data_IF_209296480148
#
_entry.id   IF_209296480148
#
_cell.length_a   1.000
_cell.length_b   1.000
_cell.length_c   1.000
_cell.angle_alpha   90.00
_cell.angle_beta   90.00
_cell.angle_gamma   90.00
#
_symmetry.space_group_name_H-M   'P 1'
#
loop_
_entity.id
_entity.type
_entity.pdbx_description
1 polymer ?
#
# COMPACT_ATOMS: atom_id res chain seq x y z
N UNK A 1 -8.44 -20.32 26.79
CA UNK A 1 -9.12 -19.80 25.48
C UNK A 1 -7.77 -20.20 24.78
N UNK A 2 -7.57 -20.97 23.75
CA UNK A 2 -6.58 -20.53 22.41
C UNK A 2 -6.35 -19.42 21.24
N UNK A 3 -5.53 -18.22 21.78
CA UNK A 3 -5.82 -17.33 20.98
C UNK A 3 -5.12 -17.27 19.38
N UNK A 4 -5.50 -17.17 18.60
CA UNK A 4 -5.04 -17.27 17.17
C UNK A 4 -5.31 -15.92 16.54
N UNK A 5 -3.84 -16.03 16.15
CA UNK A 5 -3.46 -14.69 15.11
C UNK A 5 -3.58 -14.64 13.65
N UNK A 6 -4.26 -14.64 12.68
CA UNK A 6 -3.72 -14.29 11.27
C UNK A 6 -2.48 -13.16 10.97
N UNK A 7 -1.87 -13.32 10.33
CA UNK A 7 -0.88 -12.51 9.59
C UNK A 7 -1.04 -12.21 8.37
N UNK A 8 -1.41 -10.68 7.76
CA UNK A 8 -1.38 -10.70 6.30
C UNK A 8 -0.08 -10.31 6.47
N UNK A 9 0.81 -10.95 5.14
CA UNK A 9 2.23 -10.08 4.87
C UNK A 9 1.91 -9.51 3.50
N UNK A 10 2.09 -8.66 2.77
CA UNK A 10 1.65 -8.33 1.74
C UNK A 10 2.65 -8.05 1.36
N UNK A 11 4.02 -8.46 0.24
CA UNK A 11 5.11 -8.48 0.07
C UNK A 11 5.39 -8.07 -1.37
N UNK A 12 6.12 -7.63 -2.15
CA UNK A 12 6.61 -6.88 -3.40
C UNK A 12 5.48 -7.75 -4.50
N UNK A 13 6.22 -9.10 -4.66
CA UNK A 13 6.02 -10.68 -5.51
C UNK A 13 5.34 -11.39 -4.91
N UNK A 14 4.31 -11.34 -3.71
CA UNK A 14 3.26 -12.29 -3.00
C UNK A 14 3.19 -11.74 -2.05
N UNK A 15 1.48 -12.12 -1.79
CA UNK A 15 0.54 -12.25 -0.61
C UNK A 15 0.51 -13.46 0.37
N UNK A 16 1.22 -13.58 1.30
CA UNK A 16 1.20 -14.54 2.34
C UNK A 16 0.54 -14.34 3.79
N UNK A 17 -0.59 -15.28 4.04
CA UNK A 17 -1.34 -15.61 5.46
C UNK A 17 -1.03 -16.64 5.77
N UNK A 18 -0.68 -16.04 7.56
CA UNK A 18 -0.60 -17.40 8.19
C UNK A 18 -1.39 -17.26 9.77
N UNK A 19 -1.29 -18.69 9.66
CA UNK A 19 -2.33 -18.52 11.13
C UNK A 19 -1.53 -18.63 12.55
N UNK A 20 -0.97 -18.28 13.24
CA UNK A 20 -0.12 -18.42 14.77
C UNK A 20 -1.00 -18.96 15.99
N UNK A 21 -0.29 -19.59 16.93
CA UNK A 21 -1.18 -19.31 17.84
C UNK A 21 -0.39 -18.90 19.05
N UNK A 22 -1.03 -19.26 20.08
CA UNK A 22 0.19 -18.08 21.51
C UNK A 22 0.81 -18.46 21.78
N UNK A 23 1.75 -19.34 21.33
CA UNK A 23 3.01 -19.66 21.56
C UNK A 23 4.18 -19.11 20.13
N UNK A 24 3.19 -18.45 19.29
CA UNK A 24 4.02 -18.28 17.83
C UNK A 24 4.30 -19.24 17.03
N UNK A 25 3.68 -20.46 17.44
CA UNK A 25 3.93 -21.61 15.74
C UNK A 25 3.10 -21.23 14.90
N UNK A 26 3.52 -21.14 14.12
CA UNK A 26 2.70 -21.47 12.91
C UNK A 26 1.68 -22.89 12.75
N UNK A 27 0.09 -22.57 12.62
CA UNK A 27 -0.33 -23.60 12.06
C UNK A 27 -1.06 -24.14 10.92
N UNK A 28 -0.90 -22.79 10.56
CA UNK A 28 -1.45 -22.74 8.97
C UNK A 28 -1.00 -21.91 8.14
N UNK A 29 -0.65 -21.83 6.82
CA UNK A 29 0.36 -20.97 5.69
C UNK A 29 -0.44 -21.11 4.35
N UNK A 30 -0.81 -19.90 3.84
CA UNK A 30 -0.51 -20.25 2.19
C UNK A 30 -0.60 -18.91 1.43
N UNK A 31 0.17 -18.77 0.33
CA UNK A 31 0.67 -17.85 -0.41
C UNK A 31 0.07 -17.59 -1.77
N UNK A 32 0.21 -16.82 -2.56
CA UNK A 32 -0.29 -16.56 -4.08
C UNK A 32 0.60 -15.26 -4.21
N UNK A 33 1.67 -15.93 -5.29
CA UNK A 33 2.22 -14.73 -6.36
C UNK A 33 1.67 -13.23 -7.05
N UNK A 34 1.86 -12.25 -6.88
CA UNK A 34 1.66 -11.10 -7.33
C UNK A 34 2.25 -10.55 -8.68
N UNK A 35 1.24 -9.99 -9.55
CA UNK A 35 2.08 -9.71 -10.59
C UNK A 35 2.75 -8.38 -10.40
N UNK A 36 3.86 -8.05 -11.35
CA UNK A 36 4.54 -7.12 -11.52
C UNK A 36 3.84 -6.04 -12.84
N UNK A 37 4.67 -5.15 -13.43
CA UNK A 37 3.45 -4.41 -14.04
C UNK A 37 4.92 -3.27 -14.27
N UNK A 38 5.31 -3.62 -15.90
CA UNK A 38 6.89 -2.88 -15.95
C UNK A 38 6.01 -2.09 -17.57
N UNK A 39 5.51 -1.17 -17.15
CA UNK A 39 4.86 0.06 -18.25
C UNK A 39 5.78 0.87 -19.14
N UNK A 40 7.11 0.85 -18.31
CA UNK A 40 8.35 1.92 -19.07
C UNK A 40 9.44 1.67 -18.53
N UNK A 41 10.45 1.52 -19.05
CA UNK A 41 11.94 1.10 -18.24
C UNK A 41 11.85 2.08 -17.11
N UNK A 42 12.21 1.31 -15.73
CA UNK A 42 12.29 2.23 -14.42
C UNK A 42 10.86 2.49 -14.13
N UNK A 43 10.10 2.11 -14.60
CA UNK A 43 8.54 1.59 -13.95
C UNK A 43 8.07 0.55 -13.59
N UNK A 44 8.00 0.68 -12.29
CA UNK A 44 7.35 -0.90 -11.19
C UNK A 44 5.73 -0.65 -10.78
N UNK A 45 4.91 -1.36 -11.05
CA UNK A 45 3.91 -0.96 -10.96
C UNK A 45 2.59 -2.13 -10.37
N UNK A 46 1.96 -2.12 -9.47
CA UNK A 46 1.09 -3.16 -8.98
C UNK A 46 -0.76 -2.95 -9.21
N UNK A 47 -1.06 -4.07 -9.73
CA UNK A 47 -2.44 -3.65 -9.81
C UNK A 47 -3.34 -3.53 -8.57
N UNK A 48 -4.18 -2.70 -7.85
CA UNK A 48 -4.63 -2.65 -6.77
C UNK A 48 -5.37 -3.43 -6.34
N UNK A 49 -6.01 -3.90 -7.67
CA UNK A 49 -7.09 -4.59 -7.25
C UNK A 49 -6.74 -6.24 -7.35
N UNK A 50 -5.70 -6.70 -7.30
CA UNK A 50 -4.72 -7.99 -7.93
C UNK A 50 -4.55 -7.89 -6.34
N UNK A 51 -4.01 -6.89 -5.69
CA UNK A 51 -3.53 -6.89 -4.43
C UNK A 51 -4.74 -7.33 -3.13
N UNK A 52 -6.00 -7.00 -3.17
CA UNK A 52 -6.81 -7.04 -2.54
C UNK A 52 -7.55 -8.29 -2.78
N UNK A 53 -7.77 -8.70 -4.26
CA UNK A 53 -8.78 -9.94 -4.70
C UNK A 53 -7.44 -11.17 -3.42
N UNK A 54 -6.18 -11.35 -4.03
CA UNK A 54 -5.51 -12.04 -3.51
C UNK A 54 -5.13 -12.13 -2.31
N UNK A 55 -4.84 -11.38 -1.42
CA UNK A 55 -5.14 -10.51 0.23
C UNK A 55 -6.22 -11.81 0.39
N UNK A 56 -7.31 -11.12 0.35
CA UNK A 56 -8.83 -11.93 0.72
C UNK A 56 -8.87 -13.39 0.42
N UNK A 57 -7.87 -13.88 -0.85
CA UNK A 57 -7.92 -15.39 -1.37
C UNK A 57 -7.07 -15.70 -0.49
N UNK A 58 -5.89 -15.41 -0.16
CA UNK A 58 -5.15 -16.09 1.06
C UNK A 58 -5.53 -16.22 2.07
N UNK A 59 -6.14 -15.50 2.61
CA UNK A 59 -6.81 -15.23 3.93
C UNK A 59 -7.56 -16.08 3.99
N UNK A 60 -8.89 -16.38 3.14
CA UNK A 60 -10.00 -17.11 3.19
C UNK A 60 -9.26 -18.48 3.13
N UNK A 61 -7.99 -18.71 2.46
CA UNK A 61 -7.74 -20.74 1.66
C UNK A 61 -7.09 -20.84 3.49
N UNK A 62 -6.29 -19.92 3.89
CA UNK A 62 -5.72 -20.66 5.19
C UNK A 62 -6.81 -20.56 6.44
N UNK A 63 -8.06 -19.89 7.05
CA UNK A 63 -8.77 -19.49 7.14
C UNK A 63 -9.58 -21.15 7.43
N UNK A 64 -9.99 -21.78 6.72
CA UNK A 64 -10.78 -22.72 5.89
C UNK A 64 -10.18 -24.20 6.13
N UNK A 65 -8.93 -23.97 6.60
CA UNK A 65 -8.17 -25.06 6.75
C UNK A 65 -7.73 -25.16 8.67
N UNK A 66 -8.36 -24.08 8.98
CA UNK A 66 -8.74 -24.56 10.71
C UNK A 66 -10.24 -24.31 11.44
N UNK A 67 -9.96 -24.71 12.42
CA UNK A 67 -11.43 -24.39 13.16
C UNK A 67 -11.61 -23.47 14.50
N UNK A 68 -9.97 -23.67 14.69
CA UNK A 68 -9.93 -22.40 15.81
C UNK A 68 -10.61 -20.92 15.27
N UNK A 69 -11.11 -20.50 16.22
CA UNK A 69 -11.59 -18.98 15.85
C UNK A 69 -10.36 -17.73 15.79
N UNK A 70 -10.32 -16.62 14.73
CA UNK A 70 -9.18 -15.81 14.90
C UNK A 70 -9.83 -14.92 15.79
N UNK A 71 -8.59 -14.64 16.43
CA UNK A 71 -9.11 -13.59 17.39
C UNK A 71 -8.75 -12.05 17.07
N UNK A 72 -7.82 -12.14 16.29
CA UNK A 72 -7.12 -10.64 15.69
C UNK A 72 -6.41 -10.68 14.32
N UNK A 73 -5.87 -9.67 13.59
CA UNK A 73 -5.27 -9.86 12.65
C UNK A 73 -4.32 -8.71 12.57
N UNK A 74 -2.89 -8.78 12.50
CA UNK A 74 -1.82 -8.54 11.53
C UNK A 74 -1.14 -8.03 10.00
N UNK A 75 -1.10 -7.06 9.92
CA UNK A 75 -1.10 -6.54 8.35
C UNK A 75 0.49 -6.35 8.53
N UNK A 76 1.23 -6.32 7.36
CA UNK A 76 2.28 -6.19 7.21
C UNK A 76 2.27 -5.87 6.02
N UNK A 77 3.04 -5.02 5.24
CA UNK A 77 3.25 -4.81 3.49
C UNK A 77 4.46 -4.33 2.92
N UNK A 78 5.02 -4.40 1.58
CA UNK A 78 6.28 -3.40 1.36
C UNK A 78 5.85 -2.65 1.32
N UNK A 79 6.69 -1.53 1.62
CA UNK A 79 6.74 -0.30 2.04
C UNK A 79 6.54 0.72 1.32
N UNK A 80 6.38 2.16 1.78
CA UNK A 80 6.43 3.00 0.41
C UNK A 80 5.74 2.85 -1.14
N UNK A 81 5.62 1.61 -1.53
CA UNK A 81 4.22 1.58 -2.48
C UNK A 81 3.30 2.48 -2.41
N UNK A 82 2.79 3.35 -3.10
CA UNK A 82 2.08 4.50 -3.21
C UNK A 82 0.63 3.76 -3.97
N UNK A 83 -0.64 4.33 -3.32
CA UNK A 83 -1.52 4.30 -4.33
C UNK A 83 -2.61 5.55 -3.83
N UNK A 84 -3.19 6.01 -4.70
CA UNK A 84 -4.28 6.92 -4.69
C UNK A 84 -6.04 6.14 -4.89
N UNK A 85 -7.17 6.70 -3.82
CA UNK A 85 -8.08 6.10 -4.70
C UNK A 85 -8.85 6.94 -4.49
N UNK A 86 -10.44 7.30 -5.26
CA UNK A 86 -11.46 7.74 -4.78
C UNK A 86 -12.08 7.56 -3.45
N UNK A 87 -12.48 8.54 -3.08
CA UNK A 87 -12.95 8.05 -1.37
C UNK A 87 -14.73 7.60 -1.56
N UNK A 88 -15.34 8.17 -2.17
CA UNK A 88 -16.81 8.08 -3.22
C UNK A 88 -17.18 6.60 -3.37
N UNK A 89 -16.22 6.26 -4.50
CA UNK A 89 -16.56 5.21 -4.97
C UNK A 89 -15.28 3.46 -4.34
N UNK A 90 -14.26 4.02 -3.84
CA UNK A 90 -13.38 3.45 -3.37
C UNK A 90 -12.73 2.74 -4.50
N UNK A 91 -12.76 3.09 -5.81
CA UNK A 91 -11.88 2.69 -6.40
C UNK A 91 -10.25 3.37 -7.03
N UNK A 92 -9.48 2.58 -7.35
CA UNK A 92 -8.05 3.12 -7.48
C UNK A 92 -8.07 3.76 -8.62
N UNK A 93 -7.50 4.97 -8.37
CA UNK A 93 -7.41 5.99 -9.77
C UNK A 93 -6.25 6.08 -11.04
N UNK A 94 -5.00 5.18 -10.09
CA UNK A 94 -4.45 4.27 -11.64
C UNK A 94 -3.91 3.30 -10.33
N UNK A 95 -2.76 2.57 -11.34
CA UNK A 95 -2.24 1.51 -10.46
C UNK A 95 -0.85 1.89 -9.54
N UNK A 96 -1.04 1.17 -8.39
CA UNK A 96 -0.09 1.61 -7.03
C UNK A 96 1.19 1.49 -7.86
N UNK A 97 1.80 2.75 -7.34
CA UNK A 97 3.79 3.26 -7.94
C UNK A 97 4.41 2.34 -6.77
N UNK A 98 5.26 1.30 -7.61
CA UNK A 98 5.94 0.38 -6.57
C UNK A 98 7.00 1.20 -5.66
N UNK A 99 7.81 0.21 -4.21
CA UNK A 99 8.71 1.45 -3.97
C UNK A 99 10.55 1.47 -4.61
N UNK A 100 10.29 -0.04 -5.60
CA UNK A 100 11.28 0.45 -6.54
C UNK A 100 11.55 1.12 -8.35
N UNK A 101 10.44 1.69 -7.83
CA UNK A 101 10.29 2.71 -9.40
C UNK A 101 10.80 4.15 -8.90
N UNK A 102 11.63 4.17 -10.83
CA UNK A 102 12.32 5.53 -10.25
C UNK A 102 11.57 6.87 -11.09
N UNK A 103 10.12 6.55 -12.07
CA UNK A 103 9.55 7.85 -12.77
C UNK A 103 9.49 9.14 -11.77
N UNK A 104 10.04 9.20 -11.09
CA UNK A 104 9.89 10.54 -10.20
C UNK A 104 11.56 10.78 -9.90
N UNK A 105 12.43 10.37 -10.38
CA UNK A 105 13.77 10.72 -10.37
C UNK A 105 14.20 12.01 -11.16
N UNK A 106 13.35 12.70 -12.25
CA UNK A 106 13.83 14.29 -12.52
C UNK A 106 13.15 14.90 -11.58
N UNK A 107 11.59 14.78 -10.94
CA UNK A 107 11.23 15.20 -9.88
C UNK A 107 11.99 15.42 -8.81
N UNK A 108 12.80 14.80 -8.91
CA UNK A 108 13.48 14.31 -7.06
C UNK A 108 14.92 15.87 -7.53
N UNK A 109 15.45 15.48 -8.56
CA UNK A 109 16.72 16.15 -8.72
C UNK A 109 16.42 17.54 -8.90
N UNK A 110 14.61 17.92 -9.71
CA UNK A 110 14.66 19.27 -9.74
C UNK A 110 14.50 20.00 -8.40
N UNK A 111 13.42 19.20 -7.30
CA UNK A 111 13.48 19.64 -5.99
C UNK A 111 14.42 19.97 -4.91
N UNK A 112 15.63 19.37 -5.54
CA UNK A 112 17.72 19.11 -4.73
C UNK A 112 17.98 20.12 -5.25
N UNK A 113 17.59 20.55 -6.69
CA UNK A 113 17.96 21.66 -7.15
C UNK A 113 17.63 22.90 -6.79
N UNK A 114 16.57 22.92 -6.20
CA UNK A 114 15.58 24.24 -4.99
C UNK A 114 16.06 24.31 -3.34
N UNK A 115 16.98 23.58 -2.98
CA UNK A 115 17.28 23.09 -2.20
C UNK A 115 16.23 22.93 -1.02
N UNK A 116 15.42 22.02 -1.49
CA UNK A 116 14.51 21.58 -0.60
C UNK A 116 14.95 20.11 0.12
N UNK A 117 16.09 19.56 -0.03
CA UNK A 117 16.97 18.73 0.58
C UNK A 117 17.30 18.94 2.16
N UNK A 118 17.44 20.48 2.46
CA UNK A 118 18.01 20.54 3.80
C UNK A 118 16.55 20.61 4.65
N UNK A 119 15.61 21.00 4.14
CA UNK A 119 14.47 21.62 4.87
C UNK A 119 13.66 19.55 4.89
N UNK A 120 13.83 19.11 3.61
CA UNK A 120 13.40 17.64 4.19
C UNK A 120 13.80 16.75 5.23
N UNK A 121 15.17 16.63 5.18
CA UNK A 121 16.13 16.15 5.90
C UNK A 121 15.97 16.55 7.17
N UNK A 122 15.63 17.61 7.61
CA UNK A 122 15.75 18.55 9.19
C UNK A 122 14.27 17.64 9.46
N UNK A 123 12.67 18.00 8.81
CA UNK A 123 12.14 17.42 9.39
C UNK A 123 11.11 16.13 8.96
N UNK A 124 12.14 15.06 8.44
CA UNK A 124 12.18 13.67 8.27
C UNK A 124 13.18 13.21 8.80
N UNK A 125 14.76 13.38 8.81
CA UNK A 125 15.73 12.52 8.72
C UNK A 125 16.34 11.95 7.55
N UNK A 126 15.24 12.24 6.32
CA UNK A 126 15.52 11.59 5.25
C UNK A 126 16.08 12.88 3.84
N UNK A 127 16.78 12.08 3.07
CA UNK A 127 17.08 12.49 1.52
C UNK A 127 15.61 12.44 0.62
N UNK A 128 16.10 13.50 -0.16
CA UNK A 128 14.68 13.38 -1.44
C UNK A 128 15.53 11.95 -2.55
N UNK A 129 14.67 11.31 -2.65
CA UNK A 129 14.65 9.88 -3.11
C UNK A 129 13.17 9.70 -4.12
N UNK A 130 13.20 9.50 -4.81
CA UNK A 130 12.30 8.33 -5.94
C UNK A 130 11.35 7.44 -5.16
N UNK A 131 12.39 6.30 -4.07
CA UNK A 131 11.86 5.63 -2.97
C UNK A 131 10.80 5.85 -2.35
N UNK A 132 10.56 7.32 -1.58
CA UNK A 132 9.55 7.40 -1.09
C UNK A 132 8.12 7.63 -1.28
N UNK A 133 7.29 7.65 -1.04
CA UNK A 133 6.16 8.05 -1.51
C UNK A 133 5.27 9.47 -1.81
N UNK A 134 6.27 10.47 -1.05
CA UNK A 134 5.75 11.63 -1.34
C UNK A 134 5.79 12.41 -3.09
N UNK A 135 6.75 12.07 -3.62
CA UNK A 135 7.13 12.37 -5.20
C UNK A 135 5.69 11.84 -6.15
N UNK A 136 5.82 10.35 -5.44
CA UNK A 136 4.66 9.45 -6.24
C UNK A 136 3.08 9.87 -5.90
N UNK A 137 2.98 10.75 -4.74
CA UNK A 137 1.53 10.56 -4.70
C UNK A 137 1.55 12.65 -5.65
N UNK A 138 2.47 13.51 -5.77
CA UNK A 138 2.76 14.48 -6.51
C UNK A 138 2.03 13.44 -7.99
N UNK A 139 3.07 12.88 -8.46
CA UNK A 139 3.19 12.32 -10.23
C UNK A 139 1.99 12.00 -9.79
N UNK A 140 0.95 10.58 -9.24
CA UNK A 140 -0.09 10.69 -9.60
C UNK A 140 -1.12 11.88 -9.56
N UNK A 141 -1.04 12.83 -8.50
CA UNK A 141 -1.89 13.83 -8.99
C UNK A 141 -1.99 14.26 -9.99
N UNK A 142 -0.87 15.01 -10.77
CA UNK A 142 -0.40 15.58 -11.83
C UNK A 142 -0.74 14.95 -12.73
N UNK A 143 -1.05 13.93 -12.69
CA UNK A 143 -1.42 12.31 -13.60
C UNK A 143 -2.95 12.36 -14.25
N UNK A 144 -3.86 12.63 -13.02
CA UNK A 144 -5.52 13.03 -13.79
C UNK A 144 -5.77 14.20 -13.39
N UNK A 145 -6.88 14.19 -13.81
CA UNK A 145 -8.09 15.12 -13.80
C UNK A 145 -8.34 16.38 -13.16
N UNK A 146 -7.86 16.99 -12.48
CA UNK A 146 -8.05 18.25 -11.28
C UNK A 146 -7.70 17.57 -10.20
N UNK A 147 -6.41 16.56 -9.88
CA UNK A 147 -6.10 15.44 -9.14
C UNK A 147 -5.46 16.66 -8.16
N UNK A 148 -5.14 17.67 -8.04
CA UNK A 148 -4.60 18.87 -6.92
C UNK A 148 -5.64 18.92 -6.21
N UNK A 149 -6.93 19.88 -7.09
CA UNK A 149 -7.96 20.25 -6.55
C UNK A 149 -9.22 19.27 -5.59
N UNK A 150 -9.15 17.64 -6.67
CA UNK A 150 -9.83 16.57 -5.71
C UNK A 150 -8.95 16.36 -4.64
N UNK A 151 -8.18 16.67 -4.27
CA UNK A 151 -7.10 15.78 -3.10
C UNK A 151 -7.71 16.93 -2.11
N UNK A 152 -7.33 18.31 -2.07
CA UNK A 152 -7.82 19.02 -1.45
C UNK A 152 -9.16 19.44 -0.37
N UNK A 153 -10.17 18.99 -1.72
CA UNK A 153 -11.44 18.95 -1.50
C UNK A 153 -11.92 17.57 -0.52
N UNK A 154 -11.02 16.76 -0.29
CA UNK A 154 -11.02 15.49 0.03
C UNK A 154 -11.96 14.32 -0.28
N UNK A 155 -11.42 14.49 -1.20
CA UNK A 155 -12.23 13.43 -2.65
C UNK A 155 -11.84 12.15 -2.88
N UNK A 156 -10.24 12.26 -2.72
CA UNK A 156 -9.28 11.45 -3.15
C UNK A 156 -8.84 10.74 -1.30
N UNK A 157 -8.50 9.31 -1.24
CA UNK A 157 -7.11 9.04 -0.19
C UNK A 157 -6.38 8.36 -0.87
N UNK A 158 -5.05 8.72 0.17
CA UNK A 158 -4.22 7.83 -0.01
C UNK A 158 -3.57 7.09 0.83
N UNK A 159 -2.64 6.32 0.71
CA UNK A 159 -1.93 5.37 1.77
C UNK A 159 -1.01 3.85 1.24
N UNK A 160 0.23 3.86 1.62
CA UNK A 160 0.82 2.50 1.67
C UNK A 160 -0.43 1.75 1.57
N UNK A 161 0.13 -0.26 1.47
CA UNK A 161 -0.56 -0.96 0.85
C UNK A 161 -1.53 -1.79 1.52
N UNK A 162 -0.73 -1.45 3.19
CA UNK A 162 -1.34 -1.75 4.61
C UNK A 162 -2.69 -1.32 4.83
N UNK A 163 -2.73 0.20 4.06
CA UNK A 163 -4.09 1.30 4.24
C UNK A 163 -5.13 0.70 3.41
N UNK A 164 -4.63 0.29 1.85
CA UNK A 164 -5.44 -0.14 0.78
C UNK A 164 -6.60 -0.94 1.67
N UNK A 165 -5.04 -2.07 1.89
CA UNK A 165 -5.91 -3.46 2.70
C UNK A 165 -6.77 -3.36 3.83
N UNK A 166 -6.51 -2.32 4.58
CA UNK A 166 -7.44 -2.38 5.91
C UNK A 166 -8.94 -1.31 5.11
N UNK A 167 -8.56 -0.72 4.27
CA UNK A 167 -9.85 0.41 3.97
C UNK A 167 -10.56 -0.83 3.05
N UNK A 168 -10.34 -1.85 2.36
CA UNK A 168 -11.31 -3.04 2.18
C UNK A 168 -11.45 -3.80 2.59
N UNK A 169 -10.74 -4.38 3.91
CA UNK A 169 -11.42 -5.17 4.46
C UNK A 169 -12.62 -4.69 5.24
N UNK A 170 -12.36 -3.67 5.83
CA UNK A 170 -13.20 -2.55 7.23
C UNK A 170 -14.62 -1.96 6.10
N UNK A 171 -14.73 -2.47 4.96
CA UNK A 171 -15.81 -2.08 4.08
C UNK A 171 -16.03 -0.05 3.93
N UNK A 172 -14.48 0.55 3.63
CA UNK A 172 -14.72 1.35 3.37
C UNK A 172 -15.56 2.44 4.81
N UNK A 173 -15.01 1.89 6.13
CA UNK A 173 -15.76 2.19 7.91
C UNK A 173 -14.53 2.99 8.30
N UNK A 174 -13.46 3.13 7.72
CA UNK A 174 -12.00 3.51 8.11
C UNK A 174 -12.01 4.97 7.61
N UNK A 175 -11.59 6.11 8.51
CA UNK A 175 -11.82 7.58 8.03
C UNK A 175 -9.75 7.36 7.68
N UNK A 176 -9.46 7.96 6.60
CA UNK A 176 -8.09 8.28 6.47
C UNK A 176 -7.72 9.83 6.81
N UNK A 177 -7.07 10.10 7.01
CA UNK A 177 -6.58 11.56 7.25
C UNK A 177 -6.31 12.53 6.38
N UNK A 178 -6.91 13.04 5.93
CA UNK A 178 -7.55 14.34 4.92
C UNK A 178 -5.77 14.80 4.46
N UNK A 179 -5.47 15.10 3.20
CA UNK A 179 -4.19 15.81 2.68
C UNK A 179 -4.12 17.24 3.71
N UNK A 180 -3.57 16.97 4.74
CA UNK A 180 -3.51 18.59 5.34
C UNK A 180 -2.26 18.87 5.08
#
# INVERSE_FOLDING_TARGET
MKHTILSIDQGTTSTRAIIFNENGNIIKSSQKELNLLFPKDGWVEHNPKEIIQQTIQTAKSVISQTKDKIDTIGITNQRETTLIWDKKTGLPVSNAIGWEDIRTSEYCTYLESKDFNSIIKKSTGLNINPYFSATKIRWILDSIPDGQIKAENGDLCFGTVDSWIIYNLTKKKISFNRFD
#
